data_IF_395371977314
#
_entry.id   IF_395371977314
#
_cell.length_a   1.000
_cell.length_b   1.000
_cell.length_c   1.000
_cell.angle_alpha   90.00
_cell.angle_beta   90.00
_cell.angle_gamma   90.00
#
_symmetry.space_group_name_H-M   'P 1'
#
loop_
_entity.id
_entity.type
_entity.pdbx_description
1 polymer ?
#
# COMPACT_ATOMS: atom_id res chain seq x y z
N UNK A 1 -16.42 5.78 -1.30
CA UNK A 1 -15.26 5.82 -2.10
C UNK A 1 -15.12 4.85 -3.57
N UNK A 2 -15.94 5.67 -4.54
CA UNK A 2 -15.88 5.19 -5.66
C UNK A 2 -14.49 5.24 -6.90
N UNK A 3 -14.07 3.74 -6.78
CA UNK A 3 -12.62 3.80 -7.97
C UNK A 3 -13.61 3.60 -9.11
N UNK A 4 -13.25 4.74 -9.61
CA UNK A 4 -13.40 5.58 -11.16
C UNK A 4 -12.64 4.63 -12.01
N UNK A 5 -12.93 3.53 -13.14
CA UNK A 5 -12.26 2.86 -13.94
C UNK A 5 -11.60 3.94 -15.19
N UNK A 6 -10.31 4.52 -14.90
CA UNK A 6 -9.18 4.86 -15.77
C UNK A 6 -8.07 3.70 -15.80
N UNK A 7 -7.61 3.27 -16.76
CA UNK A 7 -6.75 2.06 -16.88
C UNK A 7 -5.37 2.50 -15.91
N UNK A 8 -4.61 1.13 -15.97
CA UNK A 8 -3.85 0.19 -15.76
C UNK A 8 -3.58 0.86 -14.62
N UNK A 9 -4.00 1.70 -13.66
CA UNK A 9 -3.36 1.73 -12.16
C UNK A 9 -3.02 1.18 -11.41
N UNK A 10 -1.94 0.95 -11.11
CA UNK A 10 -1.55 -0.06 -10.44
C UNK A 10 -1.75 0.47 -8.95
N UNK A 11 -2.21 -0.76 -7.98
CA UNK A 11 -2.46 -0.29 -6.90
C UNK A 11 -1.60 -0.89 -5.66
N UNK A 12 -0.62 -0.20 -4.85
CA UNK A 12 0.58 -0.47 -4.06
C UNK A 12 0.19 -0.51 -2.47
N UNK A 13 0.50 -1.01 -1.86
CA UNK A 13 -0.01 -1.45 -0.41
C UNK A 13 1.33 -1.15 0.20
N UNK A 14 2.02 0.11 0.86
CA UNK A 14 3.14 0.26 1.72
C UNK A 14 2.62 -0.32 3.32
N UNK A 15 3.83 -0.53 3.76
CA UNK A 15 3.86 -1.23 4.98
C UNK A 15 4.81 -0.30 5.85
N UNK A 16 4.79 0.44 6.97
CA UNK A 16 5.84 1.23 7.69
C UNK A 16 5.44 1.19 8.81
N UNK A 17 6.80 0.85 9.69
CA UNK A 17 6.88 0.66 11.33
C UNK A 17 6.96 2.24 11.58
N UNK A 18 6.14 3.25 12.54
CA UNK A 18 6.17 4.48 12.87
C UNK A 18 7.48 4.52 13.65
N UNK A 19 8.25 5.59 13.51
CA UNK A 19 9.49 6.28 13.64
C UNK A 19 10.74 5.71 13.43
N UNK A 20 10.30 4.42 12.06
CA UNK A 20 11.23 3.75 11.51
C UNK A 20 11.72 4.21 9.47
N UNK A 21 12.85 4.23 9.33
CA UNK A 21 12.76 4.79 7.94
C UNK A 21 12.70 3.41 6.94
N UNK A 22 11.99 3.60 5.85
CA UNK A 22 11.48 2.92 4.85
C UNK A 22 10.56 2.15 4.85
N UNK A 23 9.66 1.04 4.15
CA UNK A 23 8.79 0.49 3.80
C UNK A 23 8.99 -0.71 2.87
N UNK A 24 7.69 -1.72 3.34
CA UNK A 24 7.67 -2.86 2.41
C UNK A 24 6.59 -2.26 1.48
N UNK A 25 6.78 -2.68 0.12
CA UNK A 25 5.69 -2.35 -0.69
C UNK A 25 5.04 -3.63 -1.64
N UNK A 26 3.81 -3.88 -1.50
CA UNK A 26 3.34 -4.82 -1.94
C UNK A 26 2.22 -4.00 -3.71
N UNK A 27 2.50 -4.26 -4.64
CA UNK A 27 2.23 -4.21 -5.90
C UNK A 27 0.83 -5.32 -5.70
N UNK A 28 -0.47 -4.65 -6.19
CA UNK A 28 -1.29 -5.81 -6.40
C UNK A 28 -1.63 -6.11 -7.75
N UNK A 29 -1.22 -7.62 -7.90
CA UNK A 29 -1.57 -8.16 -9.19
C UNK A 29 -2.87 -8.21 -10.16
N UNK A 30 -3.71 -7.90 -9.21
CA UNK A 30 -5.05 -8.43 -9.79
C UNK A 30 -6.12 -7.61 -8.64
N UNK A 31 -6.92 -6.86 -9.75
CA UNK A 31 -8.29 -6.25 -9.07
C UNK A 31 -8.78 -7.13 -7.92
N UNK A 32 -8.78 -8.61 -7.83
CA UNK A 32 -9.58 -9.43 -6.70
C UNK A 32 -8.77 -8.80 -5.47
N UNK A 33 -7.15 -8.80 -5.66
CA UNK A 33 -6.71 -8.40 -4.12
C UNK A 33 -7.12 -6.79 -4.07
N UNK A 34 -6.71 -5.93 -4.59
CA UNK A 34 -7.25 -4.96 -4.37
C UNK A 34 -8.77 -4.58 -3.92
N UNK A 35 -9.70 -5.50 -3.97
CA UNK A 35 -10.53 -5.53 -3.53
C UNK A 35 -11.07 -6.11 -2.32
N UNK A 36 -10.37 -6.69 -1.81
CA UNK A 36 -10.30 -7.47 -0.33
C UNK A 36 -9.03 -6.99 0.64
N UNK A 37 -8.41 -5.50 0.16
CA UNK A 37 -7.75 -4.87 0.83
C UNK A 37 -7.87 -4.25 2.29
N UNK A 38 -9.09 -3.84 2.07
CA UNK A 38 -9.63 -3.27 3.10
C UNK A 38 -9.98 -3.76 4.38
N UNK A 39 -10.72 -5.25 3.89
CA UNK A 39 -10.64 -6.21 5.31
C UNK A 39 -9.30 -6.96 5.61
N UNK A 40 -8.40 -7.23 4.72
CA UNK A 40 -7.18 -7.58 4.87
C UNK A 40 -6.35 -6.74 5.90
N UNK A 41 -6.23 -5.23 5.88
CA UNK A 41 -5.68 -4.34 6.35
C UNK A 41 -5.93 -3.66 7.93
N UNK A 42 -7.26 -4.30 7.73
CA UNK A 42 -7.91 -4.26 9.03
C UNK A 42 -7.88 -5.41 9.88
N UNK A 43 -7.20 -6.59 9.43
CA UNK A 43 -6.96 -7.96 9.91
C UNK A 43 -5.54 -7.80 10.59
N UNK A 44 -4.94 -7.08 9.56
CA UNK A 44 -3.12 -6.59 9.99
C UNK A 44 -3.07 -5.76 10.26
N UNK A 45 -3.89 -4.95 10.96
CA UNK A 45 -3.42 -3.84 11.81
C UNK A 45 -2.83 -4.31 13.42
N UNK A 46 -1.52 -3.73 13.63
CA UNK A 46 -0.60 -3.79 14.39
C UNK A 46 -0.35 -2.22 14.65
N UNK A 47 -0.28 -2.27 15.84
CA UNK A 47 0.28 -1.36 17.25
C UNK A 47 1.96 -0.96 16.27
N UNK A 48 1.80 0.24 16.18
CA UNK A 48 3.65 0.28 15.57
C UNK A 48 3.62 0.59 14.35
N UNK A 49 2.09 0.49 13.38
CA UNK A 49 2.01 0.27 11.82
C UNK A 49 1.36 0.78 11.23
N UNK A 50 1.81 1.84 10.22
CA UNK A 50 0.94 2.48 9.05
C UNK A 50 1.21 1.69 7.89
N UNK A 51 -0.25 1.28 7.64
CA UNK A 51 -0.37 0.72 6.37
C UNK A 51 -1.25 1.91 5.36
N UNK A 52 -0.04 2.19 4.08
CA UNK A 52 -0.74 2.80 3.04
C UNK A 52 -1.12 2.42 1.50
N UNK A 53 -2.25 2.89 0.84
CA UNK A 53 -2.56 2.52 -0.21
C UNK A 53 -1.88 3.85 -1.03
N UNK A 54 -1.42 3.26 -1.77
CA UNK A 54 -0.94 4.22 -2.94
C UNK A 54 -0.24 3.88 -4.65
N UNK A 55 -1.20 4.61 -5.52
CA UNK A 55 -1.08 4.81 -6.26
C UNK A 55 0.58 4.65 -7.63
N UNK A 56 1.45 5.58 -7.00
CA UNK A 56 2.50 5.95 -7.40
C UNK A 56 3.64 6.07 -6.17
N UNK A 57 3.96 5.20 -5.83
CA UNK A 57 5.28 4.88 -4.17
C UNK A 57 6.37 5.54 -4.94
N UNK A 58 6.59 5.86 -6.23
CA UNK A 58 8.10 6.79 -6.09
C UNK A 58 7.49 8.10 -6.19
N UNK A 59 6.49 9.00 -6.09
CA UNK A 59 6.66 10.18 -5.95
C UNK A 59 6.24 10.64 -4.53
N UNK A 60 6.24 9.55 -3.57
CA UNK A 60 6.39 9.73 -1.72
C UNK A 60 8.09 9.12 -0.88
N UNK A 61 8.69 10.55 -1.59
CA UNK A 61 9.81 10.20 -0.34
C UNK A 61 9.71 9.35 0.99
N UNK A 62 8.81 10.29 1.90
CA UNK A 62 8.69 9.62 3.09
C UNK A 62 8.49 8.34 3.39
N UNK A 63 8.60 7.24 2.54
CA UNK A 63 8.70 5.50 2.73
C UNK A 63 9.70 5.17 2.17
N UNK A 64 10.63 6.24 1.67
CA UNK A 64 11.71 5.40 1.06
C UNK A 64 13.06 5.03 2.55
N UNK A 65 14.00 4.23 2.16
CA UNK A 65 13.49 3.68 0.78
C UNK A 65 12.75 2.31 0.65
N UNK A 66 11.88 2.16 -0.44
CA UNK A 66 11.07 1.15 -0.48
C UNK A 66 11.98 -0.28 -1.06
N UNK A 67 10.81 -1.09 -0.18
CA UNK A 67 11.38 -2.67 0.00
C UNK A 67 10.09 -3.54 -1.29
N UNK A 68 10.10 -3.90 -2.32
CA UNK A 68 9.23 -4.55 -3.12
C UNK A 68 9.09 -6.04 -2.67
N UNK A 69 7.80 -6.42 -2.47
CA UNK A 69 7.82 -8.25 -2.38
C UNK A 69 6.67 -8.81 -3.31
#
# INVERSE_FOLDING_TARGET
MKWTRKGDRKIYVGAKIFDQQGCIAYLCKTPNEARCLPGTLEALRAEGVQIVILDSPEIYSEYTPYTYI
#
